data_IF_664302909127
#
_entry.id   IF_664302909127
#
_cell.length_a   1.000
_cell.length_b   1.000
_cell.length_c   1.000
_cell.angle_alpha   90.00
_cell.angle_beta   90.00
_cell.angle_gamma   90.00
#
_symmetry.space_group_name_H-M   'P 1'
#
loop_
_entity.id
_entity.type
_entity.pdbx_description
1 polymer ?
#
# COMPACT_ATOMS: atom_id res chain seq x y z
N UNK A 1 29.08 25.89 2.51
CA UNK A 1 29.11 24.77 0.81
C UNK A 1 30.33 24.75 0.46
N UNK A 2 30.69 23.82 0.97
CA UNK A 2 31.83 23.18 0.73
C UNK A 2 32.32 23.21 -1.32
N UNK A 3 33.29 24.19 -1.71
CA UNK A 3 33.44 24.01 -3.35
C UNK A 3 34.69 22.94 -3.51
N UNK A 4 34.72 21.88 -3.65
CA UNK A 4 35.84 21.46 -4.04
C UNK A 4 35.87 21.32 -5.47
N UNK A 5 37.12 21.69 -5.55
CA UNK A 5 38.17 22.21 -6.85
C UNK A 5 38.14 21.26 -7.19
N UNK A 6 38.01 21.17 -8.67
CA UNK A 6 38.22 19.82 -9.72
C UNK A 6 37.69 18.72 -9.77
N UNK A 7 36.77 18.20 -10.67
CA UNK A 7 36.39 17.13 -10.95
C UNK A 7 36.24 15.38 -10.57
N UNK A 8 35.18 15.66 -9.60
CA UNK A 8 34.30 14.12 -9.37
C UNK A 8 33.09 14.23 -9.24
N UNK A 9 32.63 14.98 -10.69
CA UNK A 9 31.07 14.49 -11.19
C UNK A 9 30.54 13.04 -11.31
N UNK A 10 31.61 12.25 -11.52
CA UNK A 10 30.92 10.55 -11.21
C UNK A 10 30.90 10.57 -10.37
N UNK A 11 31.78 11.12 -9.21
CA UNK A 11 31.67 10.29 -8.10
C UNK A 11 29.95 10.86 -7.47
N UNK A 12 29.94 12.28 -7.51
CA UNK A 12 28.30 12.85 -6.89
C UNK A 12 27.47 11.91 -7.71
N UNK A 13 27.75 11.98 -9.21
CA UNK A 13 26.64 10.71 -9.84
C UNK A 13 27.23 9.58 -9.55
N UNK A 14 27.54 8.56 -8.86
CA UNK A 14 27.66 7.40 -8.04
C UNK A 14 27.00 7.31 -6.83
N UNK A 15 27.60 8.49 -6.43
CA UNK A 15 27.07 8.83 -5.00
C UNK A 15 25.12 8.87 -4.85
N UNK A 16 24.91 9.95 -5.85
CA UNK A 16 23.12 9.92 -6.29
C UNK A 16 23.09 8.76 -6.53
N UNK A 17 23.47 7.68 -7.71
CA UNK A 17 22.80 6.48 -7.85
C UNK A 17 22.98 5.23 -7.06
N UNK A 18 23.63 5.38 -6.23
CA UNK A 18 23.80 4.49 -4.80
C UNK A 18 22.87 4.72 -3.78
N UNK A 19 22.03 5.99 -3.93
CA UNK A 19 20.77 6.24 -2.78
C UNK A 19 19.60 6.10 -3.76
N UNK A 20 19.17 5.88 -4.94
CA UNK A 20 18.30 5.62 -5.75
C UNK A 20 18.03 4.24 -5.70
N UNK A 21 16.71 3.86 -5.27
CA UNK A 21 16.24 2.48 -5.70
C UNK A 21 16.18 1.65 -7.08
N UNK A 22 16.62 0.58 -7.11
CA UNK A 22 16.95 -0.05 -7.90
C UNK A 22 16.24 0.14 -9.32
N UNK A 23 14.88 -0.25 -8.75
CA UNK A 23 13.81 -0.19 -10.23
C UNK A 23 14.10 1.46 -11.01
N UNK A 24 14.82 2.58 -10.65
CA UNK A 24 15.30 3.72 -11.08
C UNK A 24 16.08 3.95 -11.39
N UNK A 25 17.00 3.11 -10.76
CA UNK A 25 18.71 3.49 -10.84
C UNK A 25 19.13 2.56 -12.20
N UNK A 26 18.09 1.19 -12.45
CA UNK A 26 18.36 0.26 -13.50
C UNK A 26 18.19 1.30 -14.77
N UNK A 27 17.26 1.86 -14.79
CA UNK A 27 16.58 2.91 -16.00
C UNK A 27 17.41 3.86 -16.31
N UNK A 28 18.32 4.17 -14.95
CA UNK A 28 19.06 5.75 -15.41
C UNK A 28 20.50 4.85 -15.49
N UNK A 29 21.13 3.81 -15.64
CA UNK A 29 22.38 3.31 -15.54
C UNK A 29 22.36 3.26 -17.04
N UNK A 30 20.99 2.15 -17.73
CA UNK A 30 20.57 2.19 -18.92
C UNK A 30 20.68 3.25 -20.51
N UNK A 31 20.87 4.56 -19.41
CA UNK A 31 20.47 5.76 -20.32
C UNK A 31 22.31 6.56 -20.75
N UNK A 32 23.05 6.09 -20.18
CA UNK A 32 24.70 6.21 -19.61
C UNK A 32 25.11 7.56 -19.49
N UNK A 33 24.19 8.06 -18.45
CA UNK A 33 24.21 9.50 -18.25
C UNK A 33 25.31 9.57 -17.13
N UNK A 34 26.24 10.97 -17.84
CA UNK A 34 27.48 11.34 -17.42
C UNK A 34 27.61 12.51 -16.46
N UNK A 35 26.53 13.05 -16.44
CA UNK A 35 26.43 14.94 -15.65
C UNK A 35 25.17 14.39 -14.66
N UNK A 36 25.45 14.99 -13.64
CA UNK A 36 24.36 15.00 -12.43
C UNK A 36 23.15 15.72 -12.69
N UNK A 37 23.08 16.36 -13.29
CA UNK A 37 21.87 17.19 -13.87
C UNK A 37 20.95 16.31 -14.57
N UNK A 38 21.62 15.68 -15.84
CA UNK A 38 20.77 14.87 -16.52
C UNK A 38 20.46 13.51 -15.54
N UNK A 39 20.92 13.04 -14.87
CA UNK A 39 20.50 11.93 -13.62
C UNK A 39 19.34 11.86 -13.11
N UNK A 40 19.68 13.16 -12.08
CA UNK A 40 18.65 13.85 -11.34
C UNK A 40 17.27 14.11 -11.97
N UNK A 41 17.57 14.84 -13.06
CA UNK A 41 16.38 14.85 -14.05
C UNK A 41 15.66 13.74 -14.40
N UNK A 42 16.53 12.57 -15.00
CA UNK A 42 15.64 11.42 -15.42
C UNK A 42 15.62 10.33 -14.22
N UNK A 43 15.80 10.37 -12.74
CA UNK A 43 15.44 9.95 -11.79
C UNK A 43 14.28 10.10 -11.53
N UNK A 44 13.83 11.65 -11.46
CA UNK A 44 12.53 12.71 -11.24
C UNK A 44 11.23 11.87 -12.16
N UNK A 45 11.68 12.01 -13.13
CA UNK A 45 10.60 11.46 -14.24
C UNK A 45 10.85 9.96 -14.24
N UNK A 46 11.42 8.68 -13.83
CA UNK A 46 11.26 7.73 -13.83
C UNK A 46 10.46 7.74 -12.18
N UNK A 47 10.49 8.41 -11.78
CA UNK A 47 9.62 8.24 -10.14
C UNK A 47 8.55 8.93 -10.31
N UNK A 48 8.15 9.67 -11.05
CA UNK A 48 6.71 9.61 -11.79
C UNK A 48 6.14 8.36 -11.98
N UNK A 49 6.60 7.63 -13.33
CA UNK A 49 6.63 6.67 -13.89
C UNK A 49 5.75 5.11 -13.03
N UNK A 50 6.74 5.37 -11.96
CA UNK A 50 7.16 4.22 -11.04
C UNK A 50 5.73 3.98 -10.15
N UNK A 51 5.34 5.80 -9.75
CA UNK A 51 4.16 5.77 -8.62
C UNK A 51 3.25 5.98 -9.65
N UNK A 52 3.04 6.00 -10.68
CA UNK A 52 1.48 5.63 -11.43
C UNK A 52 1.73 4.28 -11.82
N UNK A 53 2.70 3.20 -11.86
CA UNK A 53 2.29 2.11 -12.43
C UNK A 53 2.01 1.06 -10.71
N UNK A 54 2.32 1.57 -9.59
CA UNK A 54 2.21 1.14 -8.49
C UNK A 54 0.55 1.56 -7.84
N UNK A 55 0.30 2.54 -8.23
CA UNK A 55 -1.44 3.13 -8.08
C UNK A 55 -1.69 2.50 -8.96
N UNK A 56 -1.82 1.99 -9.86
CA UNK A 56 -2.36 0.86 -10.84
C UNK A 56 -2.36 -0.16 -10.64
N UNK A 57 -1.17 -0.85 -9.98
CA UNK A 57 -1.44 -2.24 -9.43
C UNK A 57 -2.58 -1.73 -8.15
N UNK A 58 -1.72 -1.39 -7.47
CA UNK A 58 -3.36 -1.44 -6.21
C UNK A 58 -4.38 -1.21 -6.53
N UNK A 59 -4.61 -0.51 -7.86
CA UNK A 59 -6.05 -0.46 -8.31
C UNK A 59 -6.67 -1.39 -8.44
N UNK A 60 -6.01 -2.50 -9.59
CA UNK A 60 -6.06 -3.49 -9.81
C UNK A 60 -5.92 -4.61 -8.94
N UNK A 61 -5.30 -4.99 -7.97
CA UNK A 61 -5.76 -5.34 -6.71
C UNK A 61 -7.06 -4.80 -5.94
N UNK A 62 -7.35 -3.98 -5.38
CA UNK A 62 -8.62 -3.49 -4.92
C UNK A 62 -9.53 -4.06 -5.65
N UNK A 63 -9.76 -4.09 -7.13
CA UNK A 63 -10.29 -4.63 -8.30
C UNK A 63 -10.74 -5.95 -7.95
N UNK A 64 -9.89 -6.56 -7.46
CA UNK A 64 -9.45 -7.79 -7.21
C UNK A 64 -10.26 -8.26 -6.17
N UNK A 65 -9.90 -7.48 -4.98
CA UNK A 65 -10.62 -7.81 -3.64
C UNK A 65 -12.54 -7.45 -3.52
N UNK A 66 -12.47 -6.66 -4.67
CA UNK A 66 -14.09 -6.03 -4.84
C UNK A 66 -15.40 -7.91 -5.11
N UNK A 67 -14.30 -8.15 -6.49
CA UNK A 67 -15.04 -9.20 -6.82
C UNK A 67 -15.42 -10.46 -5.80
N UNK A 68 -14.30 -10.95 -5.19
CA UNK A 68 -14.39 -11.70 -4.37
C UNK A 68 -15.77 -11.87 -3.27
N UNK A 69 -15.98 -10.58 -3.01
CA UNK A 69 -16.99 -10.45 -1.52
C UNK A 69 -18.40 -10.27 -2.06
N UNK A 70 -18.57 -10.41 -3.56
CA UNK A 70 -20.09 -10.24 -4.12
C UNK A 70 -20.79 -11.45 -4.29
N UNK A 71 -20.40 -12.72 -3.93
CA UNK A 71 -20.64 -14.48 -3.99
C UNK A 71 -21.07 -15.25 -3.20
N UNK A 72 -22.08 -15.23 -2.70
CA UNK A 72 -22.78 -16.52 -1.73
C UNK A 72 -22.82 -16.45 0.04
N UNK A 73 -24.55 -16.12 -0.33
CA UNK A 73 -25.11 -16.47 1.16
C UNK A 73 -24.90 -18.02 1.36
N UNK A 74 -24.48 -18.53 2.54
CA UNK A 74 -24.42 -19.72 3.29
C UNK A 74 -24.69 -20.70 2.97
N UNK A 75 -24.12 -21.65 3.14
CA UNK A 75 -24.09 -22.90 3.88
C UNK A 75 -22.63 -23.17 4.83
N UNK A 76 -23.26 -24.17 5.78
CA UNK A 76 -22.17 -24.39 6.97
C UNK A 76 -20.94 -25.66 6.74
N UNK A 77 -19.73 -24.91 7.14
CA UNK A 77 -19.08 -26.14 7.20
C UNK A 77 -18.50 -25.87 9.10
N UNK A 78 -18.61 -27.05 9.79
CA UNK A 78 -17.83 -26.42 10.99
C UNK A 78 -16.67 -27.35 11.38
N UNK A 79 -15.64 -26.28 11.49
CA UNK A 79 -14.43 -26.64 12.10
C UNK A 79 -13.91 -24.63 12.50
N UNK A 80 -13.47 -25.07 13.76
CA UNK A 80 -12.79 -24.08 14.56
C UNK A 80 -13.51 -22.67 13.98
N UNK A 81 -14.36 -22.14 15.35
CA UNK A 81 -15.38 -20.52 14.32
C UNK A 81 -14.16 -19.54 14.95
N UNK A 82 -13.73 -19.37 14.26
CA UNK A 82 -13.00 -17.69 14.45
C UNK A 82 -14.02 -17.21 13.58
N UNK A 83 -14.97 -15.88 14.29
CA UNK A 83 -15.85 -15.46 13.50
C UNK A 83 -15.04 -14.30 12.22
N UNK A 84 -15.62 -14.58 11.36
CA UNK A 84 -15.81 -13.81 10.13
C UNK A 84 -15.57 -12.48 10.61
N UNK A 85 -13.85 -11.43 10.01
CA UNK A 85 -13.92 -9.79 10.94
C UNK A 85 -14.50 -9.48 10.06
N UNK A 86 -15.98 -8.91 10.20
CA UNK A 86 -16.96 -7.66 9.60
C UNK A 86 -16.33 -6.65 9.46
N UNK A 87 -16.26 -5.93 8.72
CA UNK A 87 -15.85 -4.42 8.53
C UNK A 87 -16.83 -3.44 8.75
N UNK A 88 -16.87 -3.17 9.84
CA UNK A 88 -18.03 -1.89 10.17
C UNK A 88 -17.75 -0.93 10.20
N UNK A 89 -18.72 0.33 9.74
CA UNK A 89 -18.25 1.62 9.53
C UNK A 89 -18.00 1.96 11.06
N UNK A 90 -17.35 3.10 11.30
CA UNK A 90 -17.26 3.61 12.52
C UNK A 90 -18.75 4.07 13.35
N UNK A 91 -19.34 4.16 11.82
CA UNK A 91 -21.10 5.36 12.44
C UNK A 91 -21.51 3.98 12.48
N UNK A 92 -21.64 3.11 12.64
CA UNK A 92 -22.19 1.81 12.87
C UNK A 92 -21.91 1.10 14.30
N UNK A 93 -20.51 0.85 14.30
CA UNK A 93 -19.68 0.82 15.44
C UNK A 93 -20.49 1.28 16.67
N UNK A 94 -20.61 3.22 16.54
CA UNK A 94 -21.11 3.85 17.78
C UNK A 94 -22.53 3.51 18.09
N UNK A 95 -23.49 3.24 16.46
CA UNK A 95 -24.94 3.31 17.19
C UNK A 95 -24.74 1.88 18.09
N UNK A 96 -24.11 0.96 17.56
CA UNK A 96 -24.07 -0.64 18.49
C UNK A 96 -23.68 -0.24 19.54
N UNK A 97 -22.70 0.68 20.36
CA UNK A 97 -22.63 0.87 21.52
C UNK A 97 -23.62 2.05 21.97
N UNK A 98 -24.10 2.42 21.31
CA UNK A 98 -25.37 3.65 22.28
C UNK A 98 -26.25 2.15 22.56
N UNK A 99 -27.03 1.63 21.69
CA UNK A 99 -27.68 0.52 21.72
C UNK A 99 -27.21 -0.59 22.54
N UNK A 100 -26.23 -0.70 22.94
CA UNK A 100 -25.72 -2.01 23.37
C UNK A 100 -25.92 -2.68 22.59
N UNK A 101 -25.65 -3.15 21.65
CA UNK A 101 -25.76 -4.54 20.39
C UNK A 101 -24.61 -5.10 20.21
N UNK A 102 -24.07 -6.22 19.89
CA UNK A 102 -23.09 -7.17 19.54
C UNK A 102 -22.94 -6.68 18.05
N UNK A 103 -21.39 -6.45 17.97
CA UNK A 103 -21.27 -6.17 16.81
C UNK A 103 -21.29 -7.05 15.15
N UNK A 104 -21.89 -8.55 15.50
CA UNK A 104 -21.60 -9.65 14.93
C UNK A 104 -22.92 -10.20 14.86
N UNK A 105 -24.02 -10.12 15.55
CA UNK A 105 -25.21 -10.69 15.51
C UNK A 105 -26.46 -9.24 15.30
N UNK A 106 -26.15 -8.37 15.52
CA UNK A 106 -27.11 -7.23 16.13
C UNK A 106 -28.00 -7.42 17.09
N UNK A 107 -27.76 -8.37 17.94
CA UNK A 107 -28.25 -8.61 19.32
C UNK A 107 -28.14 -8.01 20.77
N UNK A 108 -28.78 -7.84 21.86
CA UNK A 108 -28.39 -7.49 23.07
C UNK A 108 -26.64 -8.03 23.33
N UNK A 109 -25.57 -7.11 23.80
CA UNK A 109 -24.06 -7.41 24.41
C UNK A 109 -24.26 -7.66 25.42
N UNK A 110 -24.49 -8.66 25.90
CA UNK A 110 -24.43 -8.66 27.62
C UNK A 110 -23.25 -9.59 28.36
N UNK A 111 -22.37 -9.46 29.55
CA UNK A 111 -21.50 -10.30 29.94
C UNK A 111 -21.38 -11.44 29.63
N UNK A 112 -20.73 -12.19 28.44
CA UNK A 112 -20.86 -14.01 28.40
C UNK A 112 -21.45 -14.08 26.97
N UNK A 113 -22.07 -12.98 26.39
CA UNK A 113 -22.47 -13.07 24.99
C UNK A 113 -21.30 -13.97 24.25
N UNK A 114 -21.26 -14.67 23.48
CA UNK A 114 -20.97 -15.40 22.48
C UNK A 114 -21.39 -15.44 21.22
N UNK A 115 -20.92 -14.70 20.26
CA UNK A 115 -21.52 -15.28 18.85
C UNK A 115 -21.61 -16.45 18.22
N UNK A 116 -22.86 -16.98 17.98
CA UNK A 116 -23.05 -18.13 17.65
C UNK A 116 -23.23 -18.75 16.43
#
# INVERSE_FOLDING_TARGET
MAKTRRLLEDFFVQCFLSGLKDAIKNQVVMFQLKTLVQVVGLALLQESILGAKIKEAKALIRKMFSYVTSTTKSKQSSIGKIPPIKRISTAKMQLGRDKKLCYYCDEKHEQGHKYK
#
